data_IF_661591789085
#
_entry.id   IF_661591789085
#
_cell.length_a   1.000
_cell.length_b   1.000
_cell.length_c   1.000
_cell.angle_alpha   90.00
_cell.angle_beta   90.00
_cell.angle_gamma   90.00
#
_symmetry.space_group_name_H-M   'P 1'
#
loop_
_entity.id
_entity.type
_entity.pdbx_description
1 polymer ?
#
# COMPACT_ATOMS: atom_id res chain seq x y z
N UNK A 1 -55.69 -23.03 -14.51
CA UNK A 1 -54.60 -23.53 -13.79
C UNK A 1 -53.18 -23.39 -14.97
N UNK A 2 -52.77 -22.52 -15.40
CA UNK A 2 -51.32 -21.86 -16.05
C UNK A 2 -50.92 -21.24 -14.73
N UNK A 3 -49.48 -21.80 -14.47
CA UNK A 3 -48.03 -21.16 -13.62
C UNK A 3 -47.91 -19.64 -13.60
N UNK A 4 -47.74 -18.93 -13.06
CA UNK A 4 -46.88 -17.56 -12.91
C UNK A 4 -45.81 -17.76 -12.24
N UNK A 5 -45.50 -18.50 -11.60
CA UNK A 5 -44.64 -19.26 -11.05
C UNK A 5 -43.03 -18.87 -11.25
N UNK A 6 -42.82 -19.24 -12.25
CA UNK A 6 -41.32 -18.78 -13.07
C UNK A 6 -41.03 -17.92 -13.61
N UNK A 7 -41.30 -16.69 -13.49
CA UNK A 7 -40.98 -14.81 -13.24
C UNK A 7 -40.27 -14.45 -12.70
N UNK A 8 -40.13 -15.00 -11.02
CA UNK A 8 -39.51 -14.68 -10.12
C UNK A 8 -38.34 -15.07 -9.79
N UNK A 9 -37.67 -16.27 -10.13
CA UNK A 9 -36.29 -16.74 -10.10
C UNK A 9 -35.28 -16.24 -10.72
N UNK A 10 -35.71 -15.74 -12.19
CA UNK A 10 -34.37 -15.13 -12.54
C UNK A 10 -34.00 -13.68 -12.09
N UNK A 11 -34.70 -12.67 -11.33
CA UNK A 11 -34.57 -11.58 -10.84
C UNK A 11 -33.87 -11.52 -9.77
N UNK A 12 -34.27 -12.76 -8.68
CA UNK A 12 -33.60 -12.88 -7.51
C UNK A 12 -31.92 -13.62 -7.57
N UNK A 13 -31.73 -13.94 -8.88
CA UNK A 13 -30.78 -14.89 -8.93
C UNK A 13 -29.40 -13.47 -10.12
N UNK A 14 -30.05 -12.63 -10.22
CA UNK A 14 -29.39 -11.41 -10.49
C UNK A 14 -28.97 -10.16 -9.52
N UNK A 15 -29.55 -10.18 -8.60
CA UNK A 15 -29.46 -9.32 -7.50
C UNK A 15 -28.75 -10.08 -6.70
N UNK A 16 -28.65 -11.44 -6.40
CA UNK A 16 -27.66 -12.34 -5.52
C UNK A 16 -26.30 -11.90 -6.50
N UNK A 17 -26.47 -12.20 -7.51
CA UNK A 17 -25.22 -12.12 -7.97
C UNK A 17 -24.46 -10.56 -7.83
N UNK A 18 -25.17 -9.74 -8.20
CA UNK A 18 -24.64 -8.40 -7.75
C UNK A 18 -24.14 -8.11 -6.33
N UNK A 19 -25.13 -8.99 -5.29
CA UNK A 19 -24.82 -8.66 -4.17
C UNK A 19 -23.65 -9.29 -3.76
N UNK A 20 -23.42 -10.72 -4.12
CA UNK A 20 -21.77 -11.55 -4.38
C UNK A 20 -20.83 -10.71 -4.35
N UNK A 21 -20.89 -9.87 -5.45
CA UNK A 21 -19.86 -9.05 -6.41
C UNK A 21 -19.01 -7.87 -5.53
N UNK A 22 -20.20 -7.03 -4.94
CA UNK A 22 -20.22 -6.65 -4.50
C UNK A 22 -19.16 -6.66 -2.99
N UNK A 23 -19.65 -7.41 -2.32
CA UNK A 23 -19.10 -8.17 -1.28
C UNK A 23 -17.81 -8.86 -1.61
N UNK A 24 -17.52 -9.52 -2.74
CA UNK A 24 -16.23 -9.76 -3.38
C UNK A 24 -15.52 -8.51 -3.31
N UNK A 25 -15.74 -7.29 -4.24
CA UNK A 25 -15.11 -6.24 -4.12
C UNK A 25 -14.79 -5.25 -2.21
N UNK A 26 -15.68 -5.29 -1.77
CA UNK A 26 -15.61 -5.13 -0.50
C UNK A 26 -14.49 -6.07 0.54
N UNK A 27 -14.64 -7.10 0.40
CA UNK A 27 -13.19 -8.33 1.09
C UNK A 27 -12.15 -8.14 0.14
N UNK A 28 -11.83 -7.45 -1.07
CA UNK A 28 -11.15 -7.35 -1.78
C UNK A 28 -10.09 -6.31 -1.40
N UNK A 29 -11.21 -4.60 -1.64
CA UNK A 29 -10.70 -3.49 -0.71
C UNK A 29 -10.19 -3.74 0.14
N UNK A 30 -11.10 -4.19 1.41
CA UNK A 30 -10.22 -4.30 2.85
C UNK A 30 -9.06 -5.19 2.95
N UNK A 31 -8.85 -6.25 2.41
CA UNK A 31 -7.61 -6.91 2.13
C UNK A 31 -6.33 -5.70 1.37
N UNK A 32 -6.70 -5.23 0.03
CA UNK A 32 -5.69 -4.57 -0.42
C UNK A 32 -5.20 -3.23 0.64
N UNK A 33 -6.44 -2.97 1.66
CA UNK A 33 -6.00 -1.67 3.20
C UNK A 33 -5.11 -2.42 4.11
N UNK A 34 -5.35 -3.36 4.60
CA UNK A 34 -4.35 -4.25 5.26
C UNK A 34 -3.09 -4.27 4.71
N UNK A 35 -3.20 -4.97 3.46
CA UNK A 35 -1.75 -5.32 2.75
C UNK A 35 -0.85 -3.70 2.37
N UNK A 36 -1.75 -3.20 2.20
CA UNK A 36 -0.81 -1.08 1.99
C UNK A 36 -0.16 -0.63 3.66
N UNK A 37 -0.99 -0.90 4.85
CA UNK A 37 -1.21 -0.59 5.98
C UNK A 37 0.62 -1.63 6.45
N UNK A 38 0.71 -2.97 6.11
CA UNK A 38 1.69 -4.04 6.86
C UNK A 38 2.38 -3.12 5.44
N UNK A 39 3.12 -2.98 4.34
CA UNK A 39 4.11 -2.47 3.69
C UNK A 39 4.16 -1.12 4.35
N UNK A 40 3.12 0.35 4.51
CA UNK A 40 4.24 1.50 5.86
C UNK A 40 4.82 0.72 6.55
N UNK A 41 4.18 0.13 7.54
CA UNK A 41 4.56 -1.44 9.02
C UNK A 41 6.31 -1.80 7.95
N UNK A 42 6.46 -2.53 7.16
CA UNK A 42 7.53 -2.87 6.90
C UNK A 42 8.45 -1.81 6.06
N UNK A 43 7.76 -0.77 5.43
CA UNK A 43 8.86 0.36 5.04
C UNK A 43 9.73 1.10 6.59
N UNK A 44 8.70 1.48 7.63
CA UNK A 44 9.33 1.48 8.68
C UNK A 44 10.43 1.06 9.31
N UNK A 45 9.94 -0.23 9.67
CA UNK A 45 10.85 -1.40 10.08
C UNK A 45 12.06 -1.75 9.57
N UNK A 46 12.24 -1.23 8.05
CA UNK A 46 13.65 -1.41 7.36
C UNK A 46 14.53 -0.23 7.53
N UNK A 47 13.89 1.10 7.83
CA UNK A 47 14.33 2.61 8.23
C UNK A 47 14.67 2.51 9.88
N UNK A 48 14.21 1.63 10.71
CA UNK A 48 14.30 1.62 11.84
C UNK A 48 15.76 0.46 12.04
N UNK A 49 15.74 -0.44 11.48
CA UNK A 49 16.78 -1.04 11.14
C UNK A 49 18.11 -0.14 10.42
N UNK A 50 17.92 0.22 9.51
CA UNK A 50 18.65 0.91 8.91
C UNK A 50 19.46 1.89 9.65
N UNK A 51 18.66 2.34 10.14
CA UNK A 51 19.30 3.64 11.47
C UNK A 51 20.22 2.83 12.39
N UNK A 52 19.79 1.52 12.58
CA UNK A 52 20.15 0.92 14.21
C UNK A 52 21.63 0.49 14.02
N UNK A 53 21.45 0.12 12.61
CA UNK A 53 22.72 -0.89 12.14
C UNK A 53 23.48 -0.08 11.20
N UNK A 54 23.44 1.54 11.24
CA UNK A 54 24.27 2.78 10.59
C UNK A 54 25.76 2.30 10.13
N UNK A 55 25.96 2.74 9.22
CA UNK A 55 27.82 2.41 9.24
C UNK A 55 28.73 3.03 9.86
N UNK A 56 29.24 2.60 10.59
CA UNK A 56 30.65 3.60 11.62
C UNK A 56 31.78 3.91 10.38
N UNK A 57 31.32 4.07 9.61
CA UNK A 57 32.98 4.68 8.78
C UNK A 57 33.30 6.28 8.76
N UNK A 58 34.45 6.36 8.43
CA UNK A 58 34.99 7.54 8.72
C UNK A 58 34.70 8.18 7.67
N UNK A 59 34.38 7.41 6.05
CA UNK A 59 34.44 8.06 5.04
C UNK A 59 32.68 9.12 4.52
N UNK A 60 33.17 10.44 4.27
CA UNK A 60 32.20 11.06 4.25
C UNK A 60 31.21 11.02 2.93
N UNK A 61 31.62 10.07 2.01
CA UNK A 61 30.91 9.56 1.07
C UNK A 61 30.14 8.36 1.20
N UNK A 62 30.31 7.46 1.93
CA UNK A 62 29.78 6.38 2.69
C UNK A 62 28.49 7.37 3.29
N UNK A 63 28.43 7.52 4.65
CA UNK A 63 27.69 8.53 5.07
C UNK A 63 26.48 9.36 4.42
N UNK A 64 27.47 9.97 3.33
CA UNK A 64 25.87 11.15 3.04
C UNK A 64 25.16 10.02 2.10
N UNK A 65 25.77 8.92 1.97
CA UNK A 65 24.64 8.08 0.38
C UNK A 65 23.91 7.19 1.74
N UNK A 66 24.23 6.68 2.60
CA UNK A 66 23.07 6.30 3.65
C UNK A 66 22.53 7.30 4.40
N UNK A 67 22.84 8.06 4.76
CA UNK A 67 21.74 9.24 5.49
C UNK A 67 21.07 10.15 3.80
N UNK A 68 21.28 10.01 2.60
CA UNK A 68 20.43 10.51 1.33
C UNK A 68 19.14 8.96 1.55
N UNK A 69 19.74 7.98 1.79
CA UNK A 69 18.84 6.80 1.68
C UNK A 69 17.52 6.95 2.61
N UNK A 70 17.98 6.82 4.00
CA UNK A 70 17.18 6.99 5.07
C UNK A 70 16.15 8.20 4.51
N UNK A 71 16.79 9.54 4.39
CA UNK A 71 15.09 10.44 3.35
C UNK A 71 14.54 9.79 2.48
N UNK A 72 14.94 9.24 1.54
CA UNK A 72 14.79 8.74 0.40
C UNK A 72 13.39 7.35 1.07
N UNK A 73 13.90 6.42 1.68
CA UNK A 73 12.91 5.41 2.62
C UNK A 73 11.63 6.38 3.68
N UNK A 74 11.86 7.69 4.49
CA UNK A 74 11.24 8.21 5.04
C UNK A 74 10.36 9.26 4.63
N UNK A 75 10.31 9.63 3.20
CA UNK A 75 9.21 9.74 2.05
C UNK A 75 8.94 9.06 1.42
N UNK A 76 9.34 7.88 1.21
CA UNK A 76 8.56 6.78 0.76
C UNK A 76 7.31 6.61 2.05
N UNK A 77 8.04 5.90 2.74
CA UNK A 77 6.99 5.26 4.64
C UNK A 77 5.88 6.41 4.46
N UNK A 78 6.29 8.08 4.05
CA UNK A 78 5.21 9.06 4.25
C UNK A 78 4.15 8.59 2.53
N UNK A 79 5.17 8.59 1.52
CA UNK A 79 3.65 8.22 0.87
C UNK A 79 3.24 6.92 0.82
N UNK A 80 3.87 6.09 1.08
CA UNK A 80 3.04 4.50 1.84
C UNK A 80 1.88 5.31 2.37
N UNK A 81 2.05 5.65 3.58
CA UNK A 81 0.72 5.79 4.68
C UNK A 81 -0.23 6.80 4.41
N UNK A 82 0.34 7.84 2.78
CA UNK A 82 -0.60 8.34 2.53
C UNK A 82 -1.70 7.64 1.34
N UNK A 83 -1.16 6.73 0.68
CA UNK A 83 -1.57 5.88 -0.18
C UNK A 83 -2.54 4.88 0.66
N UNK A 84 -2.41 4.46 1.79
CA UNK A 84 -2.68 3.35 2.51
C UNK A 84 -4.66 4.64 3.39
N UNK A 85 -4.61 5.75 2.99
CA UNK A 85 -5.24 6.51 3.16
C UNK A 85 -5.25 7.23 5.12
N UNK A 86 -4.03 7.15 5.47
CA UNK A 86 -3.63 7.62 6.93
C UNK A 86 -4.25 6.68 7.58
N UNK A 87 -4.13 6.86 8.90
CA UNK A 87 -4.78 6.48 10.47
C UNK A 87 -6.12 6.79 10.69
N UNK A 88 -7.16 7.49 9.69
CA UNK A 88 -8.15 7.78 9.80
C UNK A 88 -8.83 7.02 8.59
N UNK A 89 -9.04 5.43 8.66
CA UNK A 89 -9.68 4.69 7.65
C UNK A 89 -11.16 5.27 7.97
N UNK A 90 -11.58 6.30 6.90
CA UNK A 90 -12.87 6.63 6.93
C UNK A 90 -13.39 6.09 5.96
N UNK A 91 -14.05 4.64 5.95
CA UNK A 91 -14.58 3.82 5.33
C UNK A 91 -15.99 4.66 4.65
N UNK A 92 -15.73 5.38 3.62
CA UNK A 92 -16.70 5.72 2.27
C UNK A 92 -16.18 5.32 0.88
N UNK A 93 -17.27 4.86 0.32
CA UNK A 93 -16.92 3.84 -0.82
C UNK A 93 -16.80 5.54 -1.85
N UNK A 94 -17.09 6.84 -1.39
CA UNK A 94 -17.34 7.24 -2.67
C UNK A 94 -15.68 8.67 -2.31
N UNK A 95 -15.30 8.37 -1.40
CA UNK A 95 -14.13 9.47 -0.70
C UNK A 95 -12.73 9.00 -0.45
N UNK A 96 -12.90 7.26 -1.34
CA UNK A 96 -10.96 6.50 -1.04
C UNK A 96 -10.25 6.86 -1.96
N UNK A 97 -10.13 8.06 -2.67
CA UNK A 97 -8.78 8.78 -3.22
C UNK A 97 -7.72 8.36 -2.56
N UNK A 98 -7.45 6.95 -2.75
CA UNK A 98 -5.79 6.97 -2.87
C UNK A 98 -4.78 7.44 -3.60
N UNK A 99 -3.74 7.30 -3.66
CA UNK A 99 -2.60 7.75 -4.31
C UNK A 99 -2.92 7.83 -5.91
N UNK A 100 -2.62 8.62 -6.81
CA UNK A 100 -2.46 8.80 -8.28
C UNK A 100 -1.83 7.86 -8.59
N UNK A 101 -2.38 7.30 -9.61
CA UNK A 101 -1.26 5.57 -10.32
C UNK A 101 0.37 6.16 -10.64
N UNK A 102 -0.01 7.57 -11.30
CA UNK A 102 1.86 7.77 -11.08
C UNK A 102 2.45 8.06 -9.85
N UNK A 103 1.52 8.98 -8.86
CA UNK A 103 2.40 8.95 -7.51
C UNK A 103 2.65 7.41 -6.91
N UNK A 104 1.45 6.19 -7.17
CA UNK A 104 2.34 4.89 -6.54
C UNK A 104 3.50 4.26 -7.01
N UNK A 105 3.91 4.53 -8.98
CA UNK A 105 4.70 3.88 -9.32
C UNK A 105 6.21 4.74 -8.65
N UNK A 106 5.82 6.16 -8.47
CA UNK A 106 7.18 6.58 -7.95
C UNK A 106 7.07 6.26 -6.34
N UNK A 107 6.79 5.71 -5.82
CA UNK A 107 6.60 4.90 -4.29
C UNK A 107 7.39 3.94 -4.33
N UNK A 108 6.88 3.03 -5.10
CA UNK A 108 7.39 1.62 -5.55
C UNK A 108 9.16 2.09 -5.99
N UNK A 109 9.08 2.56 -7.11
CA UNK A 109 10.02 3.12 -7.43
C UNK A 109 11.66 3.75 -6.65
N UNK A 110 11.23 4.70 -5.47
CA UNK A 110 11.50 5.12 -4.72
C UNK A 110 12.02 3.95 -3.80
N UNK A 111 11.29 3.28 -3.57
CA UNK A 111 11.50 2.45 -2.34
C UNK A 111 12.38 1.28 -2.77
N UNK A 112 12.59 0.83 -3.57
CA UNK A 112 13.50 0.12 -4.71
C UNK A 112 14.79 1.04 -4.52
N UNK A 113 14.68 2.14 -4.99
CA UNK A 113 16.36 2.65 -5.11
C UNK A 113 16.83 2.69 -3.82
N UNK A 114 15.86 3.07 -2.87
CA UNK A 114 16.48 3.47 -1.39
C UNK A 114 16.80 1.58 -1.09
N UNK A 115 16.29 0.92 -1.26
CA UNK A 115 16.86 -0.31 -0.85
C UNK A 115 18.03 -0.85 -1.51
N UNK A 116 18.57 -0.34 -3.17
CA UNK A 116 19.42 -0.81 -3.63
C UNK A 116 20.65 -0.01 -2.87
N UNK A 117 20.21 1.61 -2.82
CA UNK A 117 21.16 2.42 -2.03
C UNK A 117 21.80 2.27 -0.52
N UNK A 118 20.78 1.52 0.24
CA UNK A 118 21.28 0.58 1.49
C UNK A 118 22.13 -0.27 1.85
N UNK A 119 21.81 -1.50 0.11
CA UNK A 119 22.76 -2.28 -0.06
C UNK A 119 24.02 -1.94 -0.63
N UNK A 120 24.51 -1.16 -1.31
CA UNK A 120 25.88 -1.03 -2.13
C UNK A 120 26.44 -0.11 -0.81
N UNK A 121 25.61 0.60 0.02
CA UNK A 121 26.48 1.12 1.62
C UNK A 121 26.89 -0.09 2.18
N UNK A 122 25.99 -1.07 2.15
CA UNK A 122 26.67 -1.80 2.95
C UNK A 122 27.58 -3.17 2.97
N UNK A 123 27.84 -3.35 1.49
CA UNK A 123 28.63 -4.17 0.79
C UNK A 123 30.17 -3.54 0.83
#
# INVERSE_FOLDING_TARGET
>A
MANSSWRGEDDDSGEMRKIKEKAYHEWFLASLQKFRLFFVGLVFAILAFSVQFGIKSSDVGAFSVQFLSWLVLLITGVLALRDAGGFVAEYSKDTFKGLNPKMRKVMWFLFVIAIFMLMLVRL
#
